data_IF_509618653785
#
_entry.id   IF_509618653785
#
_cell.length_a   1.000
_cell.length_b   1.000
_cell.length_c   1.000
_cell.angle_alpha   90.00
_cell.angle_beta   90.00
_cell.angle_gamma   90.00
#
_symmetry.space_group_name_H-M   'P 1'
#
loop_
_entity.id
_entity.type
_entity.pdbx_description
1 polymer ?
#
# COMPACT_ATOMS: atom_id res chain seq x y z
N UNK A 1 18.69 14.62 -0.07
CA UNK A 1 16.99 14.38 -0.17
C UNK A 1 16.44 13.56 0.02
N UNK A 2 16.61 12.16 1.11
CA UNK A 2 15.89 10.96 1.69
C UNK A 2 15.52 11.16 2.28
N UNK A 3 14.98 12.20 2.95
CA UNK A 3 13.46 12.76 4.00
C UNK A 3 12.17 12.87 3.21
N UNK A 4 12.11 13.38 2.09
CA UNK A 4 10.80 13.48 1.43
C UNK A 4 10.55 12.35 0.79
N UNK A 5 11.68 11.67 0.54
CA UNK A 5 10.99 10.63 -0.04
C UNK A 5 10.25 9.24 0.82
N UNK A 6 11.03 8.99 2.43
CA UNK A 6 10.69 7.89 3.51
C UNK A 6 8.59 8.79 3.68
N UNK A 7 8.93 10.38 3.79
CA UNK A 7 8.00 10.99 4.34
C UNK A 7 6.27 10.50 3.78
N UNK A 8 6.83 10.28 1.52
CA UNK A 8 5.71 10.31 1.23
C UNK A 8 5.10 8.64 1.66
N UNK A 9 5.96 7.94 1.43
CA UNK A 9 5.61 6.33 2.02
C UNK A 9 5.30 6.02 3.03
N UNK A 10 5.23 7.27 4.17
CA UNK A 10 4.75 6.80 5.58
C UNK A 10 3.00 7.23 5.32
N UNK A 11 2.68 8.24 4.99
CA UNK A 11 1.48 8.67 4.70
C UNK A 11 0.56 8.31 3.92
N UNK A 12 1.34 7.39 2.43
CA UNK A 12 0.30 6.66 1.76
C UNK A 12 -0.13 5.30 2.69
N UNK A 13 1.09 4.59 2.95
CA UNK A 13 0.49 3.53 4.06
C UNK A 13 -0.40 3.89 5.18
N UNK A 14 -0.41 4.71 5.79
CA UNK A 14 -1.38 5.12 6.57
C UNK A 14 -2.72 5.54 6.59
N UNK A 15 -2.98 6.67 4.98
CA UNK A 15 -4.21 6.44 3.99
C UNK A 15 -4.90 5.01 4.02
N UNK A 16 -3.84 3.86 3.82
CA UNK A 16 -4.47 3.08 3.23
C UNK A 16 -4.60 2.05 4.51
N UNK A 17 -4.03 2.31 5.37
CA UNK A 17 -4.63 1.59 6.73
C UNK A 17 -5.66 1.98 7.35
N UNK A 18 -6.34 3.19 7.29
CA UNK A 18 -7.31 4.01 7.44
C UNK A 18 -8.57 3.92 6.65
N UNK A 19 -8.42 4.09 5.48
CA UNK A 19 -9.60 3.88 4.57
C UNK A 19 -9.61 2.65 3.03
N UNK A 20 -8.47 1.59 3.53
CA UNK A 20 -8.19 0.52 2.84
C UNK A 20 -7.74 -0.29 3.29
N UNK A 21 -7.92 -0.91 5.00
CA UNK A 21 -7.51 -1.71 5.84
C UNK A 21 -7.02 -3.13 5.01
N UNK A 22 -8.21 -3.52 4.26
CA UNK A 22 -8.57 -4.68 3.48
C UNK A 22 -7.33 -4.99 2.65
N UNK A 23 -7.22 -4.07 1.71
CA UNK A 23 -5.85 -4.08 0.94
C UNK A 23 -4.55 -4.35 1.86
N UNK A 24 -4.79 -3.02 2.64
CA UNK A 24 -3.23 -3.41 3.38
C UNK A 24 -2.79 -4.86 4.17
N UNK A 25 -3.89 -5.36 4.23
CA UNK A 25 -3.81 -6.91 4.84
C UNK A 25 -3.43 -7.69 3.84
N UNK A 26 -4.27 -8.07 2.85
CA UNK A 26 -3.89 -8.46 1.94
C UNK A 26 -2.15 -8.24 1.24
N UNK A 27 -1.74 -6.92 0.97
CA UNK A 27 -0.36 -6.68 0.72
C UNK A 27 0.83 -6.93 2.00
N UNK A 28 -0.04 -6.97 3.13
CA UNK A 28 0.96 -7.16 4.01
C UNK A 28 1.13 -9.06 4.19
N UNK A 29 0.08 -9.92 3.69
CA UNK A 29 0.64 -11.27 3.27
C UNK A 29 1.38 -11.55 2.44
N UNK A 30 1.12 -10.90 1.13
CA UNK A 30 2.45 -10.66 0.57
C UNK A 30 3.57 -10.31 0.17
N UNK A 31 3.55 -9.28 1.20
CA UNK A 31 5.12 -9.32 2.26
C UNK A 31 5.68 -9.69 2.83
N UNK A 32 4.84 -11.31 3.49
CA UNK A 32 4.87 -11.53 4.77
C UNK A 32 5.10 -11.18 5.72
N UNK A 33 3.83 -11.52 7.05
CA UNK A 33 3.39 -10.98 8.15
C UNK A 33 4.26 -9.84 9.33
N UNK A 34 5.36 -9.99 9.08
CA UNK A 34 6.16 -8.86 9.72
C UNK A 34 6.70 -8.19 9.32
N UNK A 35 6.19 -7.81 7.97
CA UNK A 35 7.18 -6.73 7.27
C UNK A 35 5.61 -5.67 6.41
N UNK A 36 6.38 -4.49 6.87
CA UNK A 36 5.39 -3.70 5.78
C UNK A 36 4.81 -3.52 4.42
N UNK A 37 3.83 -3.63 3.91
CA UNK A 37 4.21 -3.44 2.03
C UNK A 37 4.66 -2.75 1.75
N UNK A 38 5.46 -3.02 0.37
CA UNK A 38 5.78 -2.22 -0.75
C UNK A 38 4.95 -2.08 -1.31
N UNK A 39 4.60 -0.60 -2.18
CA UNK A 39 4.13 0.17 -2.84
C UNK A 39 3.92 -1.06 -4.29
N UNK A 40 4.25 -1.79 -4.30
CA UNK A 40 4.60 -3.19 -5.26
C UNK A 40 3.21 -4.17 -4.84
N UNK A 41 3.40 -4.65 -3.77
CA UNK A 41 3.04 -5.37 -3.57
C UNK A 41 1.48 -5.10 -2.77
N UNK A 42 1.11 -3.57 -2.44
CA UNK A 42 -0.08 -2.79 -2.67
C UNK A 42 -0.75 -2.93 -4.03
N UNK A 43 0.01 -2.53 -4.87
CA UNK A 43 -0.58 -2.61 -6.50
C UNK A 43 -0.75 -4.12 -6.74
N UNK A 44 -0.36 -5.22 -6.06
CA UNK A 44 -0.81 -6.33 -6.38
C UNK A 44 -1.90 -6.98 -5.78
N UNK A 45 -2.00 -6.37 -4.41
CA UNK A 45 -3.36 -6.41 -3.60
C UNK A 45 -4.17 -5.58 -4.22
N UNK A 46 -4.31 -4.67 -4.82
CA UNK A 46 -5.63 -3.87 -5.47
C UNK A 46 -5.65 -4.20 -6.93
N UNK A 47 -4.84 -4.99 -7.66
CA UNK A 47 -5.09 -5.46 -8.74
C UNK A 47 -5.99 -6.68 -9.11
N UNK A 48 -5.55 -7.67 -7.55
CA UNK A 48 -6.31 -9.12 -6.76
C UNK A 48 -7.70 -8.83 -7.07
N UNK A 49 -8.20 -7.60 -6.22
CA UNK A 49 -9.15 -6.87 -5.88
C UNK A 49 -9.61 -6.67 -6.90
N UNK A 50 -9.25 -6.19 -8.39
CA UNK A 50 -9.84 -5.86 -9.28
C UNK A 50 -10.19 -3.70 -8.52
N UNK A 51 -9.58 -3.53 -8.07
CA UNK A 51 -9.53 -2.40 -7.75
C UNK A 51 -8.30 -1.36 -8.19
N UNK A 52 -7.32 -1.87 -8.97
CA UNK A 52 -6.15 -0.76 -9.34
C UNK A 52 -6.41 0.23 -9.44
N UNK A 53 -6.98 1.32 -10.32
CA UNK A 53 -7.64 2.17 -10.10
C UNK A 53 -7.68 2.55 -9.06
N UNK A 54 -7.98 2.62 -7.58
CA UNK A 54 -8.43 2.94 -6.43
C UNK A 54 -6.49 3.42 -6.12
N UNK A 55 -5.75 2.76 -6.47
CA UNK A 55 -4.07 2.72 -6.16
C UNK A 55 -3.41 3.87 -7.46
N UNK A 56 -3.97 3.78 -8.29
CA UNK A 56 -3.36 5.28 -9.46
C UNK A 56 -3.81 6.49 -8.85
N UNK A 57 -5.25 6.32 -8.54
CA UNK A 57 -5.53 7.86 -7.87
C UNK A 57 -5.30 8.37 -6.77
N UNK A 58 -4.71 7.76 -5.53
CA UNK A 58 -4.04 7.61 -4.26
C UNK A 58 -2.43 7.74 -4.53
N UNK A 59 -1.70 7.48 -5.56
CA UNK A 59 -0.32 7.31 -5.81
C UNK A 59 -0.09 8.68 -6.79
#
# INVERSE_FOLDING_TARGET
MIVIKMVLKIELLSFFLDNHQEYYDAAQELAGHNDDPSPSEMCEAFEKAGKEELFYEIV
#
